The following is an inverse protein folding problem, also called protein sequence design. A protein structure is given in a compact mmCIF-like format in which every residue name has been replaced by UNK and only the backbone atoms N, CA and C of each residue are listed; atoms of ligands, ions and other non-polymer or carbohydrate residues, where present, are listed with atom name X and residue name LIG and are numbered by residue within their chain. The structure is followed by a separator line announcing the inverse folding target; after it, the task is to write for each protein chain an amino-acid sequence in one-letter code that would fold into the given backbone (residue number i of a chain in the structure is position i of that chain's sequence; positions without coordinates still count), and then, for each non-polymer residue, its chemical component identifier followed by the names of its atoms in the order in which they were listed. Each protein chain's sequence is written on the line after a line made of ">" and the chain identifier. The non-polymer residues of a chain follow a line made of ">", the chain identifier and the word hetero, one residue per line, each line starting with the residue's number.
data_IF_476995788172
#
_entry.id   IF_476995788172
#
_cell.length_a   1.000
_cell.length_b   1.000
_cell.length_c   1.000
_cell.angle_alpha   90.00
_cell.angle_beta   90.00
_cell.angle_gamma   90.00
#
_symmetry.space_group_name_H-M   'P 1'
#
loop_
_entity.id
_entity.type
_entity.pdbx_description
1 polymer ?
#
# COMPACT_ATOMS: atom_id res chain seq x y z
N UNK A 1 -28.99 0.73 10.48
CA UNK A 1 -27.74 0.88 9.73
C UNK A 1 -27.58 0.99 8.39
N UNK A 2 -26.78 2.18 8.09
CA UNK A 2 -26.62 2.20 6.32
C UNK A 2 -26.23 0.85 5.94
N UNK A 3 -26.65 0.44 4.20
CA UNK A 3 -25.89 -0.56 3.98
C UNK A 3 -24.91 -0.50 3.26
N UNK A 4 -23.87 -1.29 4.37
CA UNK A 4 -22.50 -1.48 4.12
C UNK A 4 -22.15 -1.71 2.08
N UNK A 5 -20.85 -1.29 2.17
CA UNK A 5 -20.66 -1.22 1.02
C UNK A 5 -19.90 -2.28 1.12
N UNK A 6 -19.55 -3.23 -0.01
CA UNK A 6 -19.25 -4.68 -0.12
C UNK A 6 -17.27 -4.59 0.24
N UNK A 7 -16.77 -3.26 -0.24
CA UNK A 7 -15.52 -2.88 0.20
C UNK A 7 -15.67 -2.30 1.58
N UNK A 8 -16.28 -2.44 2.48
CA UNK A 8 -16.55 -1.78 3.46
C UNK A 8 -15.19 -2.29 5.02
N UNK A 9 -14.85 -3.19 4.81
CA UNK A 9 -13.72 -4.09 5.74
C UNK A 9 -12.21 -3.93 4.44
N UNK A 10 -12.53 -3.89 3.46
CA UNK A 10 -11.26 -4.88 2.97
C UNK A 10 -10.27 -3.46 2.56
N UNK A 11 -10.26 -1.94 2.83
CA UNK A 11 -9.01 -1.13 3.25
C UNK A 11 -9.93 0.52 3.52
N UNK A 12 -9.26 1.01 4.36
CA UNK A 12 -9.38 1.77 4.83
C UNK A 12 -9.28 3.23 3.95
N UNK A 13 -8.73 3.11 3.11
CA UNK A 13 -8.62 4.46 2.22
C UNK A 13 -9.72 4.39 1.26
N UNK A 14 -10.62 3.69 0.97
CA UNK A 14 -11.82 3.72 0.26
C UNK A 14 -13.10 4.11 0.94
N UNK A 15 -13.40 4.45 2.13
CA UNK A 15 -14.46 5.35 2.64
C UNK A 15 -13.64 6.13 3.37
N UNK A 16 -13.74 7.49 3.73
CA UNK A 16 -13.68 8.27 4.78
C UNK A 16 -14.35 7.94 6.08
N UNK A 17 -14.77 6.39 6.14
CA UNK A 17 -15.21 6.01 7.86
C UNK A 17 -13.89 6.13 9.04
N UNK A 18 -13.95 6.83 9.77
CA UNK A 18 -13.09 6.80 10.59
C UNK A 18 -12.87 5.49 11.33
N UNK A 19 -11.02 5.19 10.88
CA UNK A 19 -11.11 4.06 11.66
C UNK A 19 -11.93 3.00 13.24
N UNK A 20 -11.75 4.17 13.98
CA UNK A 20 -12.91 3.34 15.47
C UNK A 20 -14.52 3.05 15.05
N UNK A 21 -15.20 3.65 13.92
CA UNK A 21 -16.29 3.38 13.13
C UNK A 21 -16.12 1.83 12.79
N UNK A 22 -15.31 1.67 11.78
CA UNK A 22 -14.75 0.59 11.19
C UNK A 22 -14.79 -0.45 12.34
N UNK A 23 -13.97 -0.21 13.73
CA UNK A 23 -13.74 -1.24 14.58
C UNK A 23 -15.02 -1.71 15.57
N UNK A 24 -15.55 -0.36 15.54
CA UNK A 24 -17.05 -0.87 16.16
C UNK A 24 -18.04 -1.80 15.59
N UNK A 25 -18.44 -1.24 14.00
CA UNK A 25 -19.07 -2.19 13.32
C UNK A 25 -18.83 -3.30 13.15
N UNK A 26 -17.47 -3.78 13.12
CA UNK A 26 -16.62 -5.09 12.91
C UNK A 26 -17.12 -5.90 14.54
N UNK A 27 -16.61 -5.14 15.81
CA UNK A 27 -17.03 -5.51 16.83
C UNK A 27 -18.39 -5.74 17.27
N UNK A 28 -19.42 -5.11 16.42
CA UNK A 28 -20.70 -5.43 16.24
C UNK A 28 -21.23 -6.65 15.73
N UNK A 29 -20.86 -6.55 14.39
CA UNK A 29 -21.02 -8.09 13.44
C UNK A 29 -20.55 -9.34 14.01
N UNK A 30 -19.35 -9.36 14.57
CA UNK A 30 -18.39 -10.12 15.35
C UNK A 30 -19.20 -11.19 16.84
N UNK A 31 -20.09 -9.79 17.36
CA UNK A 31 -20.79 -10.03 18.39
C UNK A 31 -21.89 -10.78 18.25
N UNK A 32 -22.59 -10.63 16.81
CA UNK A 32 -24.12 -10.86 16.06
C UNK A 32 -23.77 -12.18 16.14
N UNK A 33 -22.67 -12.76 15.05
CA UNK A 33 -22.33 -13.68 14.58
C UNK A 33 -21.97 -14.74 15.92
N UNK A 34 -21.20 -14.60 16.63
CA UNK A 34 -20.92 -15.52 17.70
C UNK A 34 -22.36 -15.73 18.69
N UNK A 35 -23.24 -14.70 18.95
CA UNK A 35 -24.37 -14.80 19.38
C UNK A 35 -25.78 -15.85 18.47
N UNK A 36 -25.49 -15.89 17.31
CA UNK A 36 -25.93 -16.99 16.08
C UNK A 36 -25.65 -18.55 16.29
N UNK A 37 -23.92 -18.33 16.88
CA UNK A 37 -23.17 -19.86 17.29
C UNK A 37 -23.33 -20.08 18.21
N UNK A 38 -25.22 -19.73 19.17
CA UNK A 38 -25.87 -19.88 20.21
C UNK A 38 -24.37 -19.54 21.84
N UNK A 39 -23.28 -18.67 21.64
CA UNK A 39 -23.09 -18.45 22.85
C UNK A 39 -23.27 -16.78 22.70
N UNK A 40 -23.36 -16.50 24.65
CA UNK A 40 -23.67 -15.44 24.81
C UNK A 40 -22.62 -14.58 25.08
N UNK A 41 -22.55 -13.44 23.88
CA UNK A 41 -22.05 -12.15 23.62
C UNK A 41 -22.83 -11.53 23.70
N UNK A 42 -21.92 -10.20 24.70
CA UNK A 42 -22.66 -8.87 25.14
C UNK A 42 -22.29 -8.28 23.76
N UNK A 43 -23.29 -7.21 23.93
CA UNK A 43 -22.79 -6.17 22.56
C UNK A 43 -22.00 -5.32 22.81
N UNK A 44 -20.85 -5.41 22.50
CA UNK A 44 -19.75 -3.92 22.95
C UNK A 44 -20.56 -3.05 22.90
N UNK A 45 -20.04 -1.91 23.52
CA UNK A 45 -20.46 -0.49 23.51
C UNK A 45 -19.44 0.69 22.84
N UNK A 46 -19.73 1.44 22.26
CA UNK A 46 -18.83 2.75 21.99
C UNK A 46 -17.35 3.10 22.72
N UNK A 47 -17.91 2.54 24.33
CA UNK A 47 -16.46 2.99 25.28
C UNK A 47 -15.73 1.57 25.88
N UNK A 48 -16.00 0.59 25.23
CA UNK A 48 -15.53 -0.69 25.94
C UNK A 48 -14.34 -0.93 25.43
N UNK A 49 -12.97 -1.49 26.20
CA UNK A 49 -11.77 -1.51 25.57
C UNK A 49 -11.65 -2.65 24.46
N UNK A 50 -10.92 -1.94 23.14
CA UNK A 50 -11.01 -2.72 22.31
C UNK A 50 -10.03 -4.22 22.58
N UNK A 51 -8.99 -3.81 23.20
CA UNK A 51 -8.01 -4.62 23.53
C UNK A 51 -8.88 -6.03 24.25
N UNK A 52 -9.43 -5.70 24.98
CA UNK A 52 -10.58 -6.38 25.73
C UNK A 52 -11.68 -7.05 24.47
N UNK A 53 -12.36 -6.44 23.89
CA UNK A 53 -13.47 -6.96 22.77
C UNK A 53 -12.36 -8.00 21.96
N UNK A 54 -11.47 -7.48 21.35
CA UNK A 54 -10.75 -8.17 20.39
C UNK A 54 -10.19 -9.78 20.79
N UNK A 55 -9.41 -9.53 22.12
CA UNK A 55 -9.31 -10.80 23.18
C UNK A 55 -10.36 -11.34 23.42
N UNK A 56 -11.68 -11.58 23.44
CA UNK A 56 -13.11 -11.82 23.43
C UNK A 56 -13.20 -12.74 22.33
N UNK A 57 -13.68 -11.96 21.34
CA UNK A 57 -13.94 -12.59 19.95
C UNK A 57 -12.57 -13.53 19.84
N UNK A 58 -11.35 -13.23 19.76
CA UNK A 58 -10.01 -14.23 19.15
C UNK A 58 -10.45 -15.87 19.90
N UNK A 59 -10.91 -15.28 21.55
CA UNK A 59 -11.26 -16.86 21.93
C UNK A 59 -12.37 -17.57 21.86
N UNK A 60 -13.29 -16.69 21.60
CA UNK A 60 -14.78 -17.44 21.30
C UNK A 60 -14.37 -17.79 20.09
N UNK A 61 -13.77 -17.83 18.40
CA UNK A 61 -13.17 -17.91 17.50
C UNK A 61 -12.09 -19.00 17.73
N UNK A 62 -10.98 -18.81 18.70
CA UNK A 62 -10.40 -20.04 18.78
C UNK A 62 -11.20 -21.31 19.28
N UNK A 63 -12.33 -21.25 20.13
CA UNK A 63 -13.02 -22.27 20.46
C UNK A 63 -14.28 -22.61 19.51
N UNK A 64 -14.51 -21.88 18.53
CA UNK A 64 -14.91 -22.38 17.14
C UNK A 64 -14.01 -23.26 16.36
N UNK A 65 -12.88 -23.40 16.81
CA UNK A 65 -12.07 -23.99 15.72
C UNK A 65 -11.18 -23.32 14.57
N UNK A 66 -11.40 -22.17 14.83
CA UNK A 66 -10.73 -21.19 13.87
C UNK A 66 -8.76 -21.20 14.36
N UNK A 67 -8.10 -21.28 13.65
CA UNK A 67 -7.07 -21.06 13.40
C UNK A 67 -6.69 -19.33 13.49
N UNK A 68 -5.95 -18.70 14.70
CA UNK A 68 -5.39 -17.68 14.98
C UNK A 68 -3.66 -17.11 15.36
N UNK A 69 -3.26 -16.87 13.86
CA UNK A 69 -1.46 -17.19 13.81
C UNK A 69 -1.26 -15.52 13.96
N UNK A 70 -2.14 -14.56 14.36
CA UNK A 70 -1.20 -13.14 14.17
C UNK A 70 -1.76 -12.30 15.69
N UNK A 71 -1.26 -11.53 15.69
CA UNK A 71 -1.39 -10.56 16.95
C UNK A 71 -2.80 -9.77 16.80
N UNK A 72 -3.17 -9.77 18.45
CA UNK A 72 -4.53 -8.89 18.49
C UNK A 72 -4.62 -7.56 18.10
N UNK A 73 -3.37 -7.00 18.03
CA UNK A 73 -3.24 -6.07 17.37
C UNK A 73 -3.35 -5.23 15.76
N UNK A 74 -3.73 -6.19 15.33
CA UNK A 74 -3.60 -6.53 13.97
C UNK A 74 -5.48 -6.41 13.65
N UNK A 75 -6.51 -6.59 14.46
CA UNK A 75 -7.86 -6.25 14.54
C UNK A 75 -8.17 -5.30 15.18
N UNK A 76 -7.71 -4.32 15.50
CA UNK A 76 -7.66 -2.56 15.98
C UNK A 76 -7.81 -1.68 14.66
N UNK A 77 -7.78 -2.07 13.24
CA UNK A 77 -7.48 -1.09 12.62
C UNK A 77 -8.93 -1.46 12.15
N UNK A 78 -10.09 -1.95 12.54
CA UNK A 78 -11.17 -2.39 12.04
C UNK A 78 -11.27 -2.29 10.73
N UNK A 79 -10.11 -2.14 9.84
CA UNK A 79 -10.21 -2.96 8.08
C UNK A 79 -8.53 -3.41 7.85
N UNK A 80 -8.91 -4.44 7.25
CA UNK A 80 -7.96 -5.56 6.55
C UNK A 80 -7.92 -6.88 6.39
N UNK A 81 -6.57 -7.62 6.06
CA UNK A 81 -7.43 -9.02 5.62
C UNK A 81 -7.32 -9.65 7.05
N UNK A 82 -6.88 -9.59 7.84
CA UNK A 82 -6.87 -10.55 9.43
C UNK A 82 -8.45 -10.25 9.34
N UNK A 83 -9.11 -8.85 9.60
CA UNK A 83 -10.61 -8.56 9.85
C UNK A 83 -11.73 -9.58 8.97
N UNK A 84 -11.60 -9.35 8.11
CA UNK A 84 -11.90 -10.03 6.95
C UNK A 84 -12.15 -11.40 7.26
N UNK A 85 -10.93 -12.12 7.33
CA UNK A 85 -10.77 -13.20 7.84
C UNK A 85 -11.52 -14.23 9.46
N UNK A 86 -11.23 -13.28 9.85
CA UNK A 86 -12.53 -13.32 11.17
C UNK A 86 -13.91 -13.24 11.11
N UNK A 87 -13.96 -12.51 10.52
CA UNK A 87 -15.85 -12.19 10.07
C UNK A 87 -15.77 -13.59 8.88
N UNK A 88 -15.13 -13.56 7.98
CA UNK A 88 -15.52 -15.40 7.15
C UNK A 88 -15.51 -16.30 7.82
N UNK A 89 -14.77 -16.58 8.77
CA UNK A 89 -14.73 -17.33 9.25
C UNK A 89 -16.01 -18.12 10.22
N UNK A 90 -15.92 -16.43 11.62
CA UNK A 90 -17.38 -16.87 12.08
C UNK A 90 -18.77 -16.90 11.02
N UNK A 91 -18.61 -16.30 10.10
CA UNK A 91 -19.86 -16.39 9.13
C UNK A 91 -20.44 -18.24 8.49
N UNK A 92 -18.99 -18.63 8.33
CA UNK A 92 -18.99 -19.95 8.02
C UNK A 92 -19.19 -21.03 9.05
N UNK A 93 -19.06 -20.64 10.35
CA UNK A 93 -19.33 -21.23 11.41
C UNK A 93 -20.48 -20.79 11.66
N UNK A 94 -21.12 -19.87 12.08
CA UNK A 94 -22.49 -19.77 11.81
C UNK A 94 -23.40 -20.12 10.98
N UNK A 95 -23.03 -20.04 9.78
CA UNK A 95 -23.90 -21.38 8.50
C UNK A 95 -23.81 -22.16 8.98
N UNK A 96 -22.86 -23.05 9.58
CA UNK A 96 -22.80 -24.70 10.12
C UNK A 96 -24.00 -24.82 11.15
N UNK A 97 -23.77 -24.30 12.14
CA UNK A 97 -24.20 -24.39 13.32
C UNK A 97 -25.68 -24.23 13.10
N UNK A 98 -26.04 -23.31 11.72
CA UNK A 98 -27.90 -23.10 11.49
C UNK A 98 -27.92 -23.98 10.48
N UNK A 99 -26.87 -25.21 9.46
CA UNK A 99 -27.36 -25.94 8.83
C UNK A 99 -27.37 -25.08 7.59
N UNK A 100 -27.09 -24.43 7.54
CA UNK A 100 -27.70 -23.21 6.32
C UNK A 100 -27.79 -24.44 5.11
N UNK A 101 -28.37 -24.40 4.18
CA UNK A 101 -28.67 -24.71 2.83
C UNK A 101 -28.43 -23.73 1.94
N UNK A 102 -27.26 -24.30 0.99
CA UNK A 102 -27.10 -22.64 -0.16
C UNK A 102 -28.33 -23.35 -0.86
N UNK A 103 -29.60 -22.08 -1.29
CA UNK A 103 -30.56 -22.23 -1.83
C UNK A 103 -29.77 -21.83 -3.48
N UNK A 104 -30.04 -22.81 -4.54
CA UNK A 104 -30.44 -21.81 -5.84
C UNK A 104 -30.44 -20.54 -5.70
N UNK A 105 -29.08 -19.67 -6.28
CA UNK A 105 -28.87 -18.19 -6.46
C UNK A 105 -30.34 -17.88 -7.11
N UNK A 106 -31.48 -17.26 -6.62
CA UNK A 106 -32.65 -16.22 -7.18
C UNK A 106 -31.60 -15.27 -7.61
N UNK A 107 -31.46 -14.83 -8.96
CA UNK A 107 -31.11 -13.89 -9.37
C UNK A 107 -32.04 -12.87 -9.30
N UNK A 108 -31.84 -11.92 -8.48
CA UNK A 108 -32.63 -10.32 -8.53
C UNK A 108 -32.88 -9.93 -9.85
N UNK A 109 -34.24 -10.62 -10.70
CA UNK A 109 -34.28 -9.50 -11.63
C UNK A 109 -34.19 -8.41 -11.20
N UNK A 110 -33.30 -7.58 -11.93
CA UNK A 110 -33.56 -6.47 -12.24
C UNK A 110 -35.05 -5.89 -12.45
N UNK A 111 -35.60 -4.74 -11.72
CA UNK A 111 -36.51 -3.84 -11.70
C UNK A 111 -36.65 -3.14 -13.16
N UNK A 112 -36.43 -3.90 -14.54
CA UNK A 112 -36.96 -3.46 -15.48
C UNK A 112 -39.10 -2.64 -15.26
N UNK A 113 -38.77 -1.25 -15.34
CA UNK A 113 -39.82 -0.97 -15.21
C UNK A 113 -40.82 -1.78 -16.38
N UNK A 114 -42.39 -1.48 -16.29
CA UNK A 114 -42.88 -2.68 -16.97
C UNK A 114 -42.80 -2.16 -18.30
N UNK A 115 -42.54 -3.41 -19.16
CA UNK A 115 -42.35 -3.40 -20.60
C UNK A 115 -42.72 -5.14 -21.33
N UNK A 116 -43.79 -5.26 -21.94
CA UNK A 116 -44.60 -6.46 -21.93
C UNK A 116 -43.67 -7.29 -22.41
N UNK A 117 -42.79 -8.86 -22.07
CA UNK A 117 -42.59 -9.37 -22.59
C UNK A 117 -43.45 -10.34 -22.87
N UNK A 118 -43.17 -10.59 -24.55
CA UNK A 118 -44.14 -11.55 -25.43
C UNK A 118 -43.16 -12.86 -25.30
N UNK A 119 -43.49 -13.60 -25.00
CA UNK A 119 -42.62 -15.14 -24.85
C UNK A 119 -42.47 -15.12 -25.92
N UNK A 120 -41.04 -15.31 -26.17
CA UNK A 120 -40.20 -15.99 -27.45
C UNK A 120 -39.84 -17.12 -27.11
N UNK A 121 -40.40 -18.03 -28.60
CA UNK A 121 -40.82 -19.60 -28.58
C UNK A 121 -39.31 -19.90 -29.07
N UNK A 122 -38.01 -19.60 -28.27
CA UNK A 122 -36.85 -19.82 -28.86
C UNK A 122 -36.24 -21.38 -28.36
N UNK A 123 -36.43 -21.64 -27.27
CA UNK A 123 -35.76 -22.80 -26.87
C UNK A 123 -36.31 -24.21 -26.83
N UNK A 124 -36.93 -24.37 -28.22
CA UNK A 124 -37.40 -26.07 -28.52
C UNK A 124 -36.83 -26.36 -29.63
N UNK A 125 -36.03 -25.87 -30.62
CA UNK A 125 -35.33 -26.45 -31.32
C UNK A 125 -33.95 -26.67 -31.66
N UNK A 126 -32.94 -27.15 -30.45
CA UNK A 126 -31.96 -27.56 -29.93
C UNK A 126 -31.93 -29.31 -29.88
N UNK A 127 -33.19 -29.88 -29.54
CA UNK A 127 -33.51 -31.55 -29.20
C UNK A 127 -33.73 -31.95 -30.64
N UNK A 128 -34.43 -31.16 -31.65
CA UNK A 128 -34.84 -31.77 -33.15
C UNK A 128 -33.78 -31.94 -33.76
N UNK A 129 -32.56 -30.84 -33.67
CA UNK A 129 -31.46 -30.78 -35.00
C UNK A 129 -30.70 -32.13 -33.88
N UNK A 130 -30.70 -32.73 -33.43
CA UNK A 130 -29.55 -33.87 -33.02
C UNK A 130 -30.10 -35.46 -33.79
N UNK A 131 -31.48 -35.54 -34.05
CA UNK A 131 -32.33 -36.40 -34.36
C UNK A 131 -31.97 -36.70 -36.36
N UNK A 132 -31.65 -35.21 -36.65
CA UNK A 132 -31.55 -35.45 -37.79
C UNK A 132 -30.27 -35.74 -38.40
N UNK A 133 -29.41 -36.20 -37.67
CA UNK A 133 -27.83 -36.06 -38.10
C UNK A 133 -27.49 -37.57 -38.26
N UNK A 134 -28.26 -38.53 -37.50
CA UNK A 134 -27.78 -39.62 -37.60
C UNK A 134 -28.73 -40.90 -38.72
N UNK A 135 -29.32 -39.68 -39.84
CA UNK A 135 -30.01 -40.73 -40.87
C UNK A 135 -29.38 -40.46 -42.14
N UNK A 136 -28.23 -39.59 -42.14
CA UNK A 136 -27.74 -39.03 -43.69
C UNK A 136 -26.57 -39.88 -43.56
N UNK A 137 -26.34 -41.10 -42.93
CA UNK A 137 -25.03 -41.80 -43.08
C UNK A 137 -24.99 -43.03 -44.11
N UNK A 138 -26.47 -43.67 -45.00
CA UNK A 138 -26.60 -44.45 -45.66
C UNK A 138 -26.88 -44.40 -47.14
N UNK A 139 -26.20 -43.73 -48.02
CA UNK A 139 -26.42 -42.93 -49.52
C UNK A 139 -25.03 -42.79 -50.14
N UNK A 140 -24.30 -43.66 -49.81
CA UNK A 140 -23.27 -44.04 -50.46
C UNK A 140 -23.68 -45.09 -51.78
N UNK A 141 -24.86 -44.86 -52.93
CA UNK A 141 -24.82 -45.49 -53.90
C UNK A 141 -23.90 -44.68 -55.11
N UNK A 142 -22.71 -44.80 -55.09
CA UNK A 142 -21.97 -44.70 -56.16
C UNK A 142 -22.37 -45.05 -57.39
N UNK A 143 -23.29 -44.31 -58.25
CA UNK A 143 -23.30 -44.76 -59.73
C UNK A 143 -21.85 -44.66 -60.75
N UNK A 144 -21.65 -46.03 -60.88
CA UNK A 144 -20.13 -46.25 -61.60
C UNK A 144 -20.47 -45.71 -62.75
N UNK A 145 -19.76 -44.25 -62.89
CA UNK A 145 -19.68 -43.69 -64.47
C UNK A 145 -18.87 -44.43 -65.45
N UNK A 146 -18.22 -45.59 -64.86
CA UNK A 146 -17.09 -46.84 -65.97
C UNK A 146 -18.43 -47.40 -66.62
N UNK A 147 -19.69 -48.04 -66.06
CA UNK A 147 -20.15 -48.70 -66.22
C UNK A 147 -21.48 -47.99 -67.49
N UNK A 148 -21.84 -46.75 -67.34
CA UNK A 148 -22.64 -45.90 -68.11
C UNK A 148 -21.77 -45.35 -69.60
N UNK A 149 -20.07 -45.48 -69.64
CA UNK A 149 -19.80 -45.04 -70.70
C UNK A 149 -18.97 -46.34 -71.10
N UNK A 150 -19.11 -47.24 -70.99
CA UNK A 150 -18.70 -48.83 -71.78
C UNK A 150 -20.19 -48.92 -72.77
N UNK A 151 -21.22 -48.48 -71.99
CA UNK A 151 -22.94 -48.66 -72.85
C UNK A 151 -22.70 -47.24 -73.48
N UNK A 152 -22.51 -46.45 -73.81
CA UNK A 152 -22.11 -45.13 -74.50
C UNK A 152 -21.42 -45.58 -75.80
N UNK A 153 -19.87 -46.24 -75.37
CA UNK A 153 -18.62 -46.58 -76.55
C UNK A 153 -19.34 -48.20 -77.34
N UNK A 154 -19.94 -49.01 -76.78
CA UNK A 154 -20.89 -50.16 -77.75
C UNK A 154 -21.92 -49.22 -78.55
N UNK A 155 -22.76 -48.16 -78.27
CA UNK A 155 -23.49 -47.65 -79.08
C UNK A 155 -22.82 -46.99 -80.70
N UNK A 156 -21.40 -46.84 -80.94
CA UNK A 156 -20.63 -45.76 -81.79
C UNK A 156 -20.45 -47.12 -82.87
N UNK A 157 -20.44 -48.14 -82.35
CA UNK A 157 -19.75 -49.01 -83.12
C UNK A 157 -21.29 -49.48 -84.49
N UNK A 158 -22.38 -49.38 -84.21
CA UNK A 158 -23.50 -49.21 -85.30
C UNK A 158 -23.49 -48.25 -86.32
N UNK A 159 -22.30 -47.80 -86.83
CA UNK A 159 -22.28 -46.91 -88.01
C UNK A 159 -22.53 -47.31 -89.75
N UNK A 160 -24.15 -47.64 -89.91
CA UNK A 160 -24.02 -47.91 -91.32
C UNK A 160 -25.18 -47.76 -91.40
N UNK A 161 -25.75 -46.46 -91.60
CA UNK A 161 -26.82 -45.67 -92.12
C UNK A 161 -27.47 -46.28 -93.63
N UNK A 162 -28.65 -46.97 -93.83
CA UNK A 162 -29.81 -46.04 -94.64
C UNK A 162 -29.99 -44.73 -94.84
N UNK A 163 -29.25 -43.67 -95.61
CA UNK A 163 -30.56 -42.97 -96.04
C UNK A 163 -31.26 -43.17 -96.86
N UNK A 164 -32.56 -44.11 -96.29
CA UNK A 164 -33.69 -44.43 -96.73
C UNK A 164 -34.71 -43.06 -96.20
N UNK A 165 -34.98 -41.67 -97.23
CA UNK A 165 -36.32 -41.35 -97.27
C UNK A 165 -37.54 -41.70 -96.73
N UNK A 166 -37.59 -41.58 -95.64
CA UNK A 166 -38.90 -42.06 -94.59
C UNK A 166 -40.18 -41.65 -95.27
N UNK A 167 -40.09 -42.33 -96.54
CA UNK A 167 -42.24 -41.67 -96.79
C UNK A 167 -42.50 -42.68 -95.94
N UNK A 168 -43.29 -41.58 -94.85
CA UNK A 168 -44.45 -42.27 -94.05
C UNK A 168 -45.35 -43.25 -94.91
N UNK A 169 -45.59 -44.62 -94.89
CA UNK A 169 -46.24 -45.57 -95.09
C UNK A 169 -47.22 -45.50 -93.57
N UNK A 170 -47.30 -44.63 -92.94
CA UNK A 170 -48.19 -44.45 -91.47
C UNK A 170 -49.53 -44.14 -91.89
N UNK A 171 -50.69 -44.72 -91.68
CA UNK A 171 -51.93 -44.54 -91.68
C UNK A 171 -52.01 -43.41 -90.80
N UNK A 172 -52.99 -42.74 -91.06
CA UNK A 172 -53.42 -41.34 -90.10
C UNK A 172 -54.05 -42.07 -88.87
N UNK A 173 -54.74 -43.11 -88.68
CA UNK A 173 -55.43 -43.89 -87.53
C UNK A 173 -54.06 -44.68 -86.85
N UNK A 174 -53.66 -45.08 -87.57
CA UNK A 174 -51.65 -45.64 -86.80
C UNK A 174 -51.14 -44.74 -85.77
N UNK A 175 -51.19 -43.51 -86.81
CA UNK A 175 -50.18 -42.89 -85.91
C UNK A 175 -51.57 -41.95 -84.85
N UNK A 176 -52.64 -41.68 -85.20
CA UNK A 176 -53.23 -41.33 -83.48
C UNK A 176 -53.40 -42.15 -82.39
N UNK A 177 -53.28 -43.68 -83.02
CA UNK A 177 -53.36 -44.36 -81.58
C UNK A 177 -52.28 -44.19 -81.24
N UNK A 178 -51.02 -44.24 -82.07
CA UNK A 178 -49.41 -44.32 -81.49
C UNK A 178 -49.42 -42.33 -81.00
N UNK A 179 -49.99 -41.82 -81.25
CA UNK A 179 -49.85 -40.59 -80.45
C UNK A 179 -50.97 -40.68 -78.81
N UNK A 180 -52.05 -41.26 -79.57
CA UNK A 180 -52.65 -41.54 -78.02
C UNK A 180 -52.32 -42.55 -77.18
N UNK A 181 -51.54 -43.56 -77.55
CA UNK A 181 -50.26 -44.70 -76.72
C UNK A 181 -48.81 -43.47 -76.01
N UNK A 182 -48.32 -42.86 -76.56
CA UNK A 182 -47.22 -41.61 -76.24
C UNK A 182 -47.60 -40.73 -75.59
N UNK A 183 -49.00 -40.27 -75.59
CA UNK A 183 -49.66 -39.13 -75.00
C UNK A 183 -49.30 -39.26 -73.48
N UNK A 184 -49.72 -40.33 -73.02
CA UNK A 184 -49.68 -40.70 -71.27
C UNK A 184 -48.01 -40.47 -71.15
N UNK A 185 -47.27 -41.09 -71.86
CA UNK A 185 -45.51 -40.93 -71.45
C UNK A 185 -45.17 -39.60 -71.47
N UNK A 186 -45.79 -38.78 -72.40
CA UNK A 186 -44.95 -37.50 -72.80
C UNK A 186 -46.16 -36.52 -71.38
N UNK A 187 -47.13 -37.00 -71.11
CA UNK A 187 -47.80 -36.37 -70.35
C UNK A 187 -46.64 -36.44 -68.83
N UNK A 188 -45.64 -36.14 -68.75
CA UNK A 188 -45.08 -35.42 -67.34
C UNK A 188 -45.73 -34.76 -66.34
N UNK A 189 -46.48 -35.54 -65.59
CA UNK A 189 -47.34 -35.47 -64.20
C UNK A 189 -45.79 -35.07 -63.56
N UNK A 190 -45.54 -33.49 -63.68
CA UNK A 190 -44.48 -33.41 -62.93
C UNK A 190 -45.39 -33.28 -61.52
N UNK A 191 -45.35 -34.54 -60.81
CA UNK A 191 -45.60 -34.72 -59.05
C UNK A 191 -44.53 -33.86 -58.39
N UNK A 192 -45.38 -32.64 -57.53
CA UNK A 192 -44.32 -32.11 -56.54
C UNK A 192 -43.86 -33.08 -55.66
N UNK A 193 -42.57 -33.87 -56.05
CA UNK A 193 -42.20 -34.70 -55.34
C UNK A 193 -41.17 -33.61 -54.56
N UNK A 194 -40.82 -33.86 -53.17
CA UNK A 194 -40.15 -33.04 -52.32
C UNK A 194 -38.28 -33.17 -53.36
N UNK A 195 -38.05 -34.11 -53.81
CA UNK A 195 -36.70 -34.37 -54.82
C UNK A 195 -36.68 -33.71 -55.89
N UNK A 196 -37.51 -32.53 -55.75
CA UNK A 196 -37.83 -31.81 -57.28
C UNK A 196 -37.05 -30.58 -56.91
N UNK A 197 -35.83 -30.43 -57.76
CA UNK A 197 -34.78 -28.99 -57.48
C UNK A 197 -35.44 -28.17 -57.40
N UNK A 198 -36.75 -27.67 -58.17
CA UNK A 198 -36.99 -26.72 -58.47
C UNK A 198 -37.98 -26.05 -56.68
N UNK A 199 -38.20 -27.26 -55.75
CA UNK A 199 -38.39 -27.21 -54.48
C UNK A 199 -37.69 -26.53 -53.73
N UNK A 200 -36.38 -27.31 -53.90
CA UNK A 200 -34.74 -26.85 -53.23
C UNK A 200 -34.52 -25.51 -53.54
N UNK A 201 -34.80 -25.60 -54.74
CA UNK A 201 -34.29 -23.43 -55.36
C UNK A 201 -35.26 -22.42 -54.61
N UNK A 202 -36.40 -23.25 -54.74
CA UNK A 202 -37.78 -22.42 -53.91
C UNK A 202 -37.45 -22.35 -52.76
N UNK A 203 -37.02 -22.82 -51.74
CA UNK A 203 -36.78 -22.96 -50.57
C UNK A 203 -35.07 -22.28 -50.58
N UNK A 204 -34.65 -22.26 -50.95
CA UNK A 204 -33.17 -21.85 -50.81
C UNK A 204 -33.62 -20.13 -51.03
N UNK A 205 -34.23 -19.85 -52.10
CA UNK A 205 -34.81 -18.35 -51.96
C UNK A 205 -35.65 -17.59 -50.92
N UNK A 206 -36.88 -18.91 -50.26
CA UNK A 206 -36.54 -18.37 -49.40
C UNK A 206 -36.22 -18.15 -47.85
N UNK A 207 -35.04 -18.88 -47.85
CA UNK A 207 -34.33 -18.82 -46.76
C UNK A 207 -33.43 -17.74 -46.92
N UNK A 208 -33.00 -17.51 -48.35
CA UNK A 208 -32.25 -16.03 -48.46
C UNK A 208 -32.78 -14.97 -48.28
N UNK A 209 -34.13 -15.07 -48.47
CA UNK A 209 -35.15 -13.63 -48.11
C UNK A 209 -35.13 -13.69 -47.01
N UNK A 210 -35.60 -14.59 -45.72
CA UNK A 210 -35.52 -14.71 -44.47
C UNK A 210 -34.23 -14.03 -43.74
N UNK A 211 -32.77 -14.63 -44.64
CA UNK A 211 -31.57 -14.14 -43.92
C UNK A 211 -31.83 -12.60 -44.27
N UNK A 212 -31.99 -12.02 -45.17
CA UNK A 212 -31.67 -10.75 -45.38
C UNK A 212 -32.69 -10.17 -44.87
N UNK A 213 -34.13 -10.33 -44.25
CA UNK A 213 -34.79 -9.86 -43.33
C UNK A 213 -34.19 -9.28 -41.91
N UNK A 214 -33.29 -10.82 -41.56
CA UNK A 214 -33.00 -10.89 -40.34
C UNK A 214 -31.72 -10.02 -40.04
N UNK A 215 -30.65 -10.09 -40.65
CA UNK A 215 -29.91 -9.41 -41.67
C UNK A 215 -30.00 -8.06 -41.58
N UNK A 216 -30.81 -7.43 -42.03
CA UNK A 216 -31.71 -6.19 -42.23
C UNK A 216 -31.83 -5.42 -40.39
N UNK A 217 -32.91 -6.46 -40.13
CA UNK A 217 -32.69 -6.13 -38.93
C UNK A 217 -31.97 -6.11 -37.85
N UNK A 218 -30.95 -6.78 -37.76
CA UNK A 218 -29.86 -7.13 -36.83
C UNK A 218 -29.08 -5.90 -37.38
N UNK A 219 -28.82 -5.20 -38.39
CA UNK A 219 -27.93 -3.87 -38.60
C UNK A 219 -28.49 -2.95 -38.26
N UNK A 220 -29.95 -2.62 -38.39
CA UNK A 220 -31.03 -1.90 -37.80
C UNK A 220 -30.73 -1.39 -36.14
N UNK A 221 -30.67 -2.70 -35.08
CA UNK A 221 -29.99 -3.44 -33.88
C UNK A 221 -28.98 -2.47 -33.62
N UNK A 222 -27.94 -2.91 -34.61
CA UNK A 222 -26.57 -2.64 -33.92
C UNK A 222 -26.35 -1.12 -34.42
N UNK A 223 -26.77 -0.89 -35.35
CA UNK A 223 -27.15 1.10 -35.83
C UNK A 223 -27.33 1.81 -34.26
N UNK A 224 -28.54 1.22 -33.89
CA UNK A 224 -29.10 2.22 -32.65
C UNK A 224 -28.03 2.05 -31.71
N UNK A 225 -27.50 0.92 -31.13
CA UNK A 225 -27.02 0.39 -30.15
C UNK A 225 -25.33 1.44 -30.11
N UNK A 226 -25.26 1.19 -31.93
CA UNK A 226 -23.84 2.59 -32.13
C UNK A 226 -24.16 3.77 -31.63
N UNK A 227 -25.57 4.15 -31.79
CA UNK A 227 -25.64 5.67 -31.84
C UNK A 227 -25.84 6.12 -30.29
N UNK A 228 -26.53 4.89 -29.95
CA UNK A 228 -26.99 5.59 -28.18
C UNK A 228 -25.27 5.06 -27.42
N UNK A 229 -24.84 4.12 -27.67
CA UNK A 229 -23.26 4.28 -26.82
C UNK A 229 -22.21 5.47 -27.69
N UNK A 230 -22.43 6.00 -28.82
CA UNK A 230 -22.07 7.21 -29.18
C UNK A 230 -22.47 8.67 -28.19
N UNK A 231 -24.13 8.64 -28.14
CA UNK A 231 -24.72 9.40 -27.51
C UNK A 231 -24.46 9.45 -25.97
N UNK A 232 -23.78 8.35 -24.88
CA UNK A 232 -23.92 8.13 -23.68
C UNK A 232 -22.08 8.50 -23.49
N UNK A 233 -20.67 8.30 -24.59
CA UNK A 233 -19.79 8.46 -24.97
C UNK A 233 -20.15 10.19 -24.96
N UNK A 234 -20.58 10.88 -25.29
CA UNK A 234 -20.66 12.28 -25.47
C UNK A 234 -21.02 12.92 -24.50
N UNK A 235 -21.89 12.47 -23.46
CA UNK A 235 -22.57 12.49 -22.34
C UNK A 235 -21.25 12.48 -21.26
N UNK A 236 -20.51 11.64 -21.43
CA UNK A 236 -19.53 11.04 -20.43
C UNK A 236 -18.19 12.15 -20.56
N UNK A 237 -18.24 12.61 -21.81
CA UNK A 237 -17.04 13.30 -22.23
C UNK A 237 -17.21 14.72 -22.02
N UNK A 238 -18.71 15.23 -21.99
CA UNK A 238 -18.82 16.57 -21.75
C UNK A 238 -19.17 16.40 -20.18
N UNK A 239 -19.30 15.39 -19.52
CA UNK A 239 -19.40 15.23 -17.79
C UNK A 239 -18.52 15.64 -17.23
N UNK A 240 -16.99 14.86 -17.86
CA UNK A 240 -15.48 14.78 -17.54
C UNK A 240 -14.93 16.50 -17.88
N UNK A 241 -15.45 17.01 -18.80
CA UNK A 241 -14.89 17.86 -19.68
C UNK A 241 -15.49 19.32 -18.11
N UNK A 242 -16.43 19.06 -17.60
CA UNK A 242 -17.32 20.20 -16.96
C UNK A 242 -16.04 19.78 -15.79
N UNK A 243 -16.11 18.33 -15.00
CA UNK A 243 -15.80 17.89 -13.47
C UNK A 243 -14.61 18.58 -14.07
N UNK A 244 -13.05 18.63 -15.05
CA UNK A 244 -11.94 18.91 -15.09
C UNK A 244 -12.08 20.32 -14.78
N UNK A 245 -13.09 21.06 -15.61
CA UNK A 245 -12.86 22.44 -15.55
C UNK A 245 -13.18 22.66 -14.24
N UNK A 246 -13.97 22.23 -13.60
CA UNK A 246 -14.49 22.33 -11.72
C UNK A 246 -12.89 22.31 -10.82
N UNK A 247 -12.31 21.42 -11.15
CA UNK A 247 -11.39 20.96 -10.38
C UNK A 247 -10.32 21.36 -10.73
N UNK A 248 -10.22 22.15 -11.89
CA UNK A 248 -9.26 22.98 -12.36
C UNK A 248 -8.30 24.34 -11.52
N UNK A 249 -9.47 24.89 -11.22
CA UNK A 249 -9.29 26.04 -10.38
C UNK A 249 -8.92 25.51 -8.95
N UNK A 250 -9.97 24.64 -8.54
CA UNK A 250 -9.48 24.05 -7.04
C UNK A 250 -8.28 23.44 -6.84
N UNK A 251 -7.38 22.81 -8.14
CA UNK A 251 -5.67 22.36 -8.17
C UNK A 251 -4.80 23.36 -8.47
N UNK A 252 -5.16 24.75 -8.55
CA UNK A 252 -5.06 26.07 -9.26
C UNK A 252 -4.99 26.85 -7.49
N UNK A 253 -5.75 26.83 -7.23
CA UNK A 253 -6.18 27.45 -5.51
C UNK A 253 -5.25 26.45 -4.67
N UNK A 254 -5.05 25.13 -4.41
CA UNK A 254 -4.41 24.50 -3.87
C UNK A 254 -2.70 24.26 -4.16
N UNK A 255 -2.22 24.23 -5.28
CA UNK A 255 -0.52 24.54 -5.67
C UNK A 255 -0.44 26.12 -5.03
N UNK A 256 -1.46 26.79 -5.27
CA UNK A 256 -0.87 28.40 -4.34
C UNK A 256 -0.67 28.67 -3.24
N UNK A 257 -1.96 27.76 -1.83
CA UNK A 257 -1.92 27.64 -0.93
C UNK A 257 -0.53 26.81 -0.46
N UNK A 258 -0.25 25.74 -1.20
CA UNK A 258 0.84 24.99 -0.87
C UNK A 258 2.54 25.64 -1.29
N UNK A 259 2.35 26.52 -1.97
CA UNK A 259 3.61 27.90 -2.61
C UNK A 259 3.59 28.85 -1.64
N UNK A 260 2.78 28.94 -0.93
CA UNK A 260 2.40 29.93 0.60
C UNK A 260 2.92 29.25 1.94
N UNK A 261 2.65 28.26 1.82
CA UNK A 261 2.71 27.24 2.84
C UNK A 261 4.49 26.83 2.93
N UNK A 262 5.00 26.13 1.45
CA UNK A 262 6.36 26.38 1.74
C UNK A 262 7.24 27.61 2.28
N UNK A 263 6.87 28.57 1.32
CA UNK A 263 7.58 29.86 1.17
C UNK A 263 7.46 30.65 3.11
N UNK A 264 6.13 30.41 4.12
CA UNK A 264 6.27 30.71 5.51
C UNK A 264 6.82 29.66 6.21
N UNK A 265 6.92 28.11 5.83
CA UNK A 265 7.80 27.37 6.62
C UNK A 265 9.37 27.55 6.55
N UNK A 266 9.65 28.12 5.04
CA UNK A 266 10.80 28.52 5.15
C UNK A 266 11.42 29.14 5.62
N UNK A 267 10.04 30.57 5.58
CA UNK A 267 10.79 31.88 6.67
C UNK A 267 10.46 31.68 8.16
N UNK A 268 9.61 30.37 8.63
CA UNK A 268 9.98 29.90 10.11
C UNK A 268 11.55 29.09 10.37
N UNK A 269 11.57 28.47 9.21
CA UNK A 269 12.94 27.92 9.47
C UNK A 269 14.14 28.46 9.62
N UNK A 270 14.23 29.89 8.88
CA UNK A 270 15.21 30.49 8.68
C UNK A 270 14.97 31.87 10.08
N UNK A 271 13.99 31.87 10.35
CA UNK A 271 13.86 32.33 12.21
C UNK A 271 14.02 31.72 12.97
N UNK A 272 13.89 30.47 13.02
CA UNK A 272 13.88 29.19 13.61
C UNK A 272 15.81 29.50 14.58
N UNK A 273 16.33 29.18 12.93
CA UNK A 273 18.24 29.26 13.07
C UNK A 273 18.53 30.39 13.33
N UNK A 274 17.84 31.55 13.03
CA UNK A 274 18.37 32.95 13.75
C UNK A 274 18.54 32.82 14.89
N UNK A 275 17.12 32.25 15.83
CA UNK A 275 17.02 31.82 17.26
C UNK A 275 17.36 31.26 17.85
N UNK A 276 18.15 29.41 17.67
CA UNK A 276 19.24 29.24 18.08
C UNK A 276 20.68 29.83 18.02
N UNK A 277 20.88 30.72 16.79
CA UNK A 277 22.51 31.47 17.11
C UNK A 277 22.21 32.28 17.71
N UNK A 278 21.36 33.20 18.14
CA UNK A 278 21.47 34.11 19.16
C UNK A 278 21.52 33.06 20.05
N UNK A 279 20.58 32.15 20.65
CA UNK A 279 20.77 31.49 21.83
C UNK A 279 21.69 31.13 22.03
N UNK A 280 22.98 30.67 20.78
CA UNK A 280 24.10 30.41 20.99
C UNK A 280 25.17 31.36 21.69
N UNK A 281 24.59 32.18 21.17
CA UNK A 281 25.92 33.60 21.51
C UNK A 281 25.88 34.10 22.97
N UNK A 282 23.77 33.86 23.38
CA UNK A 282 23.89 34.21 24.58
C UNK A 282 24.52 33.70 25.38
N UNK A 283 24.64 32.12 25.41
CA UNK A 283 24.83 31.00 25.96
C UNK A 283 26.63 31.40 26.42
N UNK A 284 27.10 31.53 25.41
CA UNK A 284 28.69 32.00 25.10
C UNK A 284 29.18 33.50 26.04
N UNK A 285 28.35 34.10 25.53
CA UNK A 285 28.32 35.44 26.75
C UNK A 285 28.16 35.13 27.99
N UNK A 286 27.22 34.27 28.24
CA UNK A 286 26.47 34.21 30.00
C UNK A 286 28.25 33.23 30.28
N UNK A 287 28.43 32.21 29.66
CA UNK A 287 29.80 31.82 30.15
C UNK A 287 31.22 32.53 30.06
N UNK A 288 30.93 33.26 29.71
CA UNK A 288 32.18 34.90 29.13
C UNK A 288 31.69 35.36 30.76
N UNK A 289 30.78 35.84 31.03
CA UNK A 289 30.50 36.51 32.40
C UNK A 289 30.99 35.63 33.43
N UNK A 290 30.50 34.30 33.24
CA UNK A 290 30.82 33.24 34.56
C UNK A 290 32.51 33.32 34.79
N UNK A 291 33.15 33.47 33.82
CA UNK A 291 34.61 33.15 33.73
C UNK A 291 35.10 34.36 34.31
N UNK A 292 34.50 35.76 34.53
CA UNK A 292 34.78 37.25 34.34
C UNK A 292 34.83 37.42 36.23
N UNK A 293 33.72 36.55 36.09
CA UNK A 293 33.14 36.78 37.66
C UNK A 293 33.98 35.81 38.81
N UNK A 294 34.10 34.54 38.05
CA UNK A 294 35.44 33.42 38.29
C UNK A 294 36.23 34.10 39.14
N UNK A 295 37.19 34.78 37.73
CA UNK A 295 38.53 35.69 37.44
C UNK A 295 38.24 36.70 38.78
N UNK A 296 36.88 37.42 38.96
CA UNK A 296 37.12 38.86 40.20
C UNK A 296 36.88 38.02 41.73
N UNK A 297 36.01 36.85 41.76
CA UNK A 297 36.15 36.05 43.44
C UNK A 297 37.42 35.59 43.45
N UNK A 298 38.28 34.89 42.43
CA UNK A 298 39.80 34.44 42.95
C UNK A 298 40.53 35.88 43.24
N UNK A 299 40.19 37.15 42.58
CA UNK A 299 41.37 38.05 42.76
C UNK A 299 40.61 38.45 44.05
N UNK A 300 39.36 38.38 44.37
CA UNK A 300 38.62 39.33 45.39
C UNK A 300 39.49 38.51 46.65
N UNK A 301 39.08 37.16 46.79
CA UNK A 301 39.92 36.29 47.46
C UNK A 301 41.41 36.27 47.95
N UNK A 302 41.88 36.36 46.47
CA UNK A 302 43.43 36.55 46.06
C UNK A 302 43.89 38.25 47.29
N UNK A 303 42.41 39.02 47.37
CA UNK A 303 43.44 40.24 47.80
C UNK A 303 42.65 40.43 49.32
N UNK A 304 41.55 39.48 49.98
CA UNK A 304 41.05 39.34 50.51
C UNK A 304 42.16 38.67 51.71
N UNK A 305 42.79 37.55 50.84
CA UNK A 305 43.45 36.87 52.08
C UNK A 305 44.83 37.72 52.58
N UNK A 306 44.99 38.04 53.68
CA UNK A 306 45.50 38.70 54.32
C UNK A 306 46.88 37.49 54.61
N UNK A 307 47.06 35.81 54.37
CA UNK A 307 47.69 35.47 54.30
C UNK A 307 49.28 35.77 53.73
N UNK A 308 49.45 36.31 52.60
CA UNK A 308 50.86 37.42 52.30
C UNK A 308 51.20 38.17 53.23
N UNK A 309 50.13 39.31 53.82
CA UNK A 309 50.59 39.81 54.75
C UNK A 309 51.14 39.41 56.06
N UNK A 310 50.19 38.70 56.50
CA UNK A 310 50.54 37.92 57.78
C UNK A 310 52.12 36.95 57.88
N UNK A 311 52.09 36.55 56.52
CA UNK A 311 53.05 35.91 55.98
C UNK A 311 54.63 37.00 55.79
N UNK A 312 54.93 38.09 55.66
CA UNK A 312 55.73 38.96 55.89
C UNK A 312 55.72 39.35 57.10
N UNK A 313 54.75 39.53 57.98
CA UNK A 313 54.56 40.20 59.11
C UNK A 313 55.61 38.93 59.86
N UNK A 314 55.07 37.30 60.44
CA UNK A 314 55.79 36.55 61.01
C UNK A 314 56.99 36.67 60.37
N UNK A 315 57.60 36.92 59.27
CA UNK A 315 58.76 36.92 58.58
C UNK A 315 59.97 38.11 59.37
N UNK A 316 59.45 39.60 59.49
CA UNK A 316 59.55 40.49 60.05
C UNK A 316 59.68 40.33 61.84
N UNK A 317 58.94 39.51 62.11
CA UNK A 317 58.77 39.24 63.79
C UNK A 317 60.10 38.46 64.00
N UNK A 318 60.30 37.10 63.28
CA UNK A 318 61.53 36.19 63.02
C UNK A 318 62.51 37.45 63.17
N UNK A 319 62.84 37.84 62.14
CA UNK A 319 64.12 38.94 61.76
C UNK A 319 64.38 39.76 62.77
N UNK A 320 63.51 40.12 63.44
CA UNK A 320 63.50 41.29 64.66
C UNK A 320 63.91 40.32 66.13
N UNK A 321 63.64 39.05 66.39
CA UNK A 321 64.58 38.12 66.74
C UNK A 321 65.56 37.88 66.78
N UNK A 322 65.99 37.34 65.58
CA UNK A 322 67.33 37.14 65.45
C UNK A 322 68.73 38.53 65.37
N UNK A 323 67.64 39.14 65.61
CA UNK A 323 68.44 40.51 65.55
C UNK A 323 68.72 40.66 67.14
N UNK A 324 67.82 40.66 67.64
CA UNK A 324 68.21 41.01 68.87
C UNK A 324 69.02 39.77 69.78
N UNK A 325 68.84 38.59 69.22
CA UNK A 325 69.85 37.34 69.22
C UNK A 325 71.26 37.56 69.05
N UNK A 326 71.51 38.48 67.97
CA UNK A 326 73.04 38.80 67.60
C UNK A 326 73.33 39.84 68.37
N UNK A 327 72.21 40.97 68.96
CA UNK A 327 73.08 41.96 69.68
C UNK A 327 73.17 41.48 71.15
N UNK A 328 72.47 40.35 71.53
CA UNK A 328 72.89 39.81 72.93
C UNK A 328 74.54 39.02 72.71
N UNK A 329 74.48 38.24 71.33
CA UNK A 329 75.91 37.66 71.20
C UNK A 329 76.73 38.78 71.02
N UNK A 330 76.58 40.03 70.14
CA UNK A 330 77.40 41.07 70.33
C UNK A 330 77.86 41.70 71.54
N UNK A 331 76.88 41.76 72.71
CA UNK A 331 76.80 42.13 74.29
C UNK A 331 77.92 41.19 74.99
N UNK A 332 78.20 39.61 74.40
CA UNK A 332 78.82 38.58 75.29
C UNK A 332 80.29 38.68 74.44
N UNK A 333 80.24 38.95 73.34
CA UNK A 333 81.57 39.01 72.66
C UNK A 333 82.87 40.24 73.30
N UNK A 334 81.67 41.35 72.93
CA UNK A 334 82.08 42.74 73.62
C UNK A 334 82.85 42.82 75.13
N UNK A 335 81.67 42.08 76.11
CA UNK A 335 82.42 41.99 77.73
C UNK A 335 83.67 40.69 77.35
N UNK A 336 83.47 39.82 77.04
CA UNK A 336 84.68 38.39 76.81
C UNK A 336 86.00 39.13 76.33
N UNK A 337 86.02 40.35 75.24
CA UNK A 337 87.26 41.01 74.32
C UNK A 337 87.64 41.90 75.86
N UNK A 338 86.57 42.58 76.14
CA UNK A 338 86.87 43.74 77.62
C UNK A 338 87.83 42.81 78.85
N UNK A 339 86.93 41.75 79.22
CA UNK A 339 87.72 40.99 80.11
C UNK A 339 88.96 40.48 79.89
N UNK A 340 89.38 40.07 78.01
CA UNK A 340 90.79 39.11 77.87
C UNK A 340 91.70 40.82 78.06
N UNK A 341 90.92 41.89 77.36
CA UNK A 341 92.17 42.91 77.83
C UNK A 341 92.33 43.69 79.29
N UNK A 342 91.33 43.31 80.17
CA UNK A 342 91.36 43.50 81.42
C UNK A 342 92.53 42.17 81.84
N UNK A 343 92.55 41.09 81.59
CA UNK A 343 93.14 40.20 81.89
C UNK A 343 94.85 40.40 81.68
N UNK A 344 95.05 40.94 80.01
CA UNK A 344 95.93 41.19 79.73
C UNK A 344 96.88 42.22 80.36
N UNK A 345 95.88 43.35 80.85
CA UNK A 345 96.49 44.42 81.65
C UNK A 345 97.08 44.59 82.69
N UNK A 346 96.07 43.19 83.62
CA UNK A 346 96.66 42.85 84.65
C UNK A 346 97.51 41.44 84.61
N UNK A 347 97.78 41.00 83.54
CA UNK A 347 99.12 40.29 83.43
C UNK A 347 100.63 40.99 83.42
N UNK A 348 99.96 42.17 82.27
CA UNK A 348 101.42 43.08 82.02
C UNK A 348 101.87 43.74 83.36
N UNK A 349 100.90 43.97 84.27
CA UNK A 349 100.79 44.62 85.78
C UNK A 349 102.17 43.67 86.53
N UNK A 350 101.06 42.15 86.50
CA UNK A 350 102.06 41.22 87.29
C UNK A 350 103.50 40.89 86.73
N UNK A 351 103.69 41.33 85.38
CA UNK A 351 104.49 40.43 84.42
C UNK A 351 106.09 41.84 85.00
N UNK A 352 105.29 43.28 85.08
CA UNK A 352 105.89 44.40 85.39
C UNK A 352 106.60 44.52 87.04
N UNK A 353 106.09 43.54 88.14
CA UNK A 353 106.16 43.04 89.26
C UNK A 353 106.66 42.04 89.52
N UNK A 354 107.07 41.43 88.43
CA UNK A 354 107.48 40.11 88.32
C UNK A 354 109.54 40.28 87.94
N UNK A 355 109.48 41.44 86.99
CA UNK A 355 110.53 42.21 86.75
C UNK A 355 111.07 42.65 87.75
N UNK A 356 110.40 43.84 88.57
CA UNK A 356 111.10 44.14 89.49
C UNK A 356 111.48 44.04 90.63
N UNK A 357 111.35 42.10 90.61
CA UNK A 357 111.97 41.31 91.90
C UNK A 357 113.26 40.69 91.43
N UNK A 358 113.35 40.45 90.10
CA UNK A 358 114.91 40.15 89.62
C UNK A 358 115.85 40.82 89.15
N UNK A 359 115.30 42.13 89.39
CA UNK A 359 116.33 43.06 89.09
C UNK A 359 117.14 43.56 90.81
N UNK A 360 116.66 43.11 91.64
CA UNK A 360 117.06 43.85 93.01
C UNK A 360 118.38 42.48 93.43
N UNK A 361 117.98 41.19 92.52
CA UNK A 361 118.97 39.89 93.18
C UNK A 361 120.36 40.32 91.86
N UNK A 362 120.48 40.26 91.02
CA UNK A 362 121.30 41.10 90.27
C UNK A 362 122.48 41.94 90.33
N UNK A 363 122.89 42.81 91.21
CA UNK A 363 123.90 44.25 91.43
C UNK A 363 124.45 43.48 92.40
N UNK A 364 124.45 42.59 93.30
CA UNK A 364 125.71 42.37 94.63
C UNK A 364 126.10 41.18 93.48
N UNK A 365 127.61 41.30 93.77
CA UNK A 365 128.62 40.39 93.36
C UNK A 365 129.43 41.19 92.03
N UNK A 366 130.05 42.07 91.83
CA UNK A 366 131.73 41.40 91.13
C UNK A 366 132.14 42.90 90.93
#
# INVERSE_FOLDING_TARGET
>A
MKPLSRHYFVASSYTQSNPGEQFYMFSVIAAWLITLCGRSFETPQEYDDPNAIVSNILTHLRALGGLVEFPPSKLKSGSGEHVCYVLDRLAEEALNCRQFVWKRPLYPSEQLEEESVLEDDAELTLSKVEDLTEEAAEFEDVIDLEELKSRTSQSEERGQGPEMILQSVTDSAEWNLEIERVLPQLKVSVRTDIKDWRCHVSQMRQHQDGIKSSLKEAKAYLDKLLEEISKTQEKVSSREKYINTQLEHLITDYRNAQSKFCEVKELHQQASRGVTERTRTIAEINEELEKVKQEMDEKGSSMSDGVPVVKIQQSLTKLKQEIQEMDVRMGVVEQTLLQAKLKEKSNMTRDMHATHITEITTHTYS
#
